data_IF_004729507695
#
_entry.id   IF_004729507695
#
_cell.length_a   1.000
_cell.length_b   1.000
_cell.length_c   1.000
_cell.angle_alpha   90.00
_cell.angle_beta   90.00
_cell.angle_gamma   90.00
#
_symmetry.space_group_name_H-M   'P 1'
#
loop_
_entity.id
_entity.type
_entity.pdbx_description
1 polymer ?
#
# COMPACT_ATOMS: atom_id res chain seq x y z
N UNK A 1 44.37 28.58 23.52
CA UNK A 1 42.92 28.92 23.43
C UNK A 1 42.36 27.90 22.49
N UNK A 2 41.50 27.12 22.88
CA UNK A 2 40.67 26.03 22.32
C UNK A 2 40.07 26.47 20.94
N UNK A 3 39.99 25.42 20.02
CA UNK A 3 39.93 25.06 18.62
C UNK A 3 38.52 24.52 18.86
N UNK A 4 38.00 25.09 18.46
CA UNK A 4 36.32 25.05 18.62
C UNK A 4 36.25 24.44 16.87
N UNK A 5 35.74 23.19 16.35
CA UNK A 5 35.46 22.31 15.24
C UNK A 5 33.98 22.54 15.67
N UNK A 6 33.59 23.40 14.65
CA UNK A 6 32.19 23.60 13.90
C UNK A 6 31.60 22.57 13.17
N UNK A 7 31.31 21.40 13.48
CA UNK A 7 30.29 20.43 12.47
C UNK A 7 29.45 20.80 12.17
N UNK A 8 29.69 20.95 10.76
CA UNK A 8 28.38 21.27 9.44
C UNK A 8 27.42 20.52 9.42
N UNK A 9 26.60 19.95 10.58
CA UNK A 9 25.24 19.14 10.20
C UNK A 9 24.46 19.54 8.66
N UNK A 10 24.85 18.54 7.36
CA UNK A 10 24.19 18.92 6.05
C UNK A 10 22.86 18.79 6.08
N UNK A 11 21.75 19.31 6.76
CA UNK A 11 20.16 18.84 6.45
C UNK A 11 20.10 18.15 5.09
N UNK A 12 20.03 17.40 4.79
CA UNK A 12 19.47 16.50 3.56
C UNK A 12 17.94 15.99 3.65
N UNK A 13 17.09 16.94 4.16
CA UNK A 13 15.96 17.03 4.85
C UNK A 13 14.70 16.58 3.80
N UNK A 14 14.36 16.86 2.56
CA UNK A 14 13.64 17.21 1.64
C UNK A 14 13.84 16.81 0.38
N UNK A 15 13.98 15.50 0.42
CA UNK A 15 14.27 14.55 -1.39
C UNK A 15 12.63 13.53 -1.40
N UNK A 16 12.81 12.62 0.06
CA UNK A 16 11.86 12.29 0.40
C UNK A 16 10.50 11.75 -0.35
N UNK A 17 9.70 13.67 -0.39
CA UNK A 17 8.47 13.65 -0.69
C UNK A 17 8.21 13.69 -2.25
N UNK A 18 9.54 14.17 -2.40
CA UNK A 18 9.16 14.31 -4.32
C UNK A 18 9.91 12.82 -4.87
N UNK A 19 10.82 12.09 -4.60
CA UNK A 19 11.22 10.81 -5.09
C UNK A 19 10.10 9.88 -5.20
N UNK A 20 9.10 9.72 -3.98
CA UNK A 20 8.23 8.87 -4.35
C UNK A 20 6.40 9.28 -5.00
N UNK A 21 6.66 11.12 -5.46
CA UNK A 21 5.46 11.26 -6.32
C UNK A 21 5.24 10.29 -7.23
N UNK A 22 3.77 10.24 -7.48
CA UNK A 22 3.37 9.65 -8.57
C UNK A 22 3.49 9.98 -9.77
N UNK A 23 3.50 11.07 -10.46
CA UNK A 23 3.57 12.26 -11.56
C UNK A 23 5.23 12.30 -12.17
N UNK A 24 6.21 12.01 -10.79
CA UNK A 24 7.58 11.42 -11.50
C UNK A 24 7.63 10.57 -11.88
N UNK A 25 6.83 9.22 -11.77
CA UNK A 25 7.40 8.01 -12.49
C UNK A 25 5.86 7.35 -14.16
N UNK A 26 4.99 7.86 -13.63
CA UNK A 26 3.79 7.80 -14.44
C UNK A 26 3.31 8.83 -14.83
N UNK A 27 2.64 8.68 -16.55
CA UNK A 27 1.75 9.50 -16.81
C UNK A 27 0.48 8.82 -16.48
N UNK A 28 -0.94 9.77 -16.80
CA UNK A 28 -2.03 9.69 -16.77
C UNK A 28 -2.43 8.50 -17.15
N UNK A 29 -2.03 7.91 -18.33
CA UNK A 29 -2.12 7.05 -18.91
C UNK A 29 -1.41 5.52 -18.14
N UNK A 30 0.01 5.69 -17.41
CA UNK A 30 0.03 4.23 -17.34
C UNK A 30 -0.44 4.38 -15.78
N UNK A 31 -0.78 5.41 -14.85
CA UNK A 31 -1.08 5.60 -13.83
C UNK A 31 -2.74 4.77 -13.57
N UNK A 32 -3.13 5.24 -14.79
CA UNK A 32 -4.75 3.81 -15.06
C UNK A 32 -4.46 2.63 -15.45
N UNK A 33 -3.64 2.24 -16.42
CA UNK A 33 -3.54 1.24 -16.85
C UNK A 33 -2.93 0.35 -15.53
N UNK A 34 -1.54 0.53 -14.73
CA UNK A 34 -1.45 0.11 -13.68
C UNK A 34 -2.52 -0.32 -12.62
N UNK A 35 -3.02 1.16 -12.05
CA UNK A 35 -4.58 1.09 -10.92
C UNK A 35 -5.19 -0.31 -12.02
N UNK A 36 -5.08 -0.77 -13.11
CA UNK A 36 -6.79 -1.57 -13.66
C UNK A 36 -5.67 -2.97 -13.51
N UNK A 37 -4.12 -2.80 -13.04
CA UNK A 37 -3.41 -4.48 -12.87
C UNK A 37 -3.52 -4.67 -11.46
N UNK A 38 -3.38 -3.40 -10.64
CA UNK A 38 -3.48 -3.76 -9.48
C UNK A 38 -4.73 -4.17 -8.71
N UNK A 39 -5.84 -3.33 -9.32
CA UNK A 39 -7.73 -3.37 -8.24
C UNK A 39 -7.94 -4.37 -8.37
N UNK A 40 -7.76 -5.72 -9.29
CA UNK A 40 -8.20 -6.97 -8.32
C UNK A 40 -7.54 -7.54 -7.32
N UNK A 41 -6.32 -6.71 -7.08
CA UNK A 41 -6.25 -7.65 -5.75
C UNK A 41 -6.61 -6.65 -4.45
N UNK A 42 -6.39 -4.98 -4.88
CA UNK A 42 -6.06 -4.19 -3.69
C UNK A 42 -7.96 -3.85 -3.56
N UNK A 43 -8.82 -4.18 -4.63
CA UNK A 43 -10.29 -3.81 -4.46
C UNK A 43 -10.93 -4.98 -3.49
N UNK A 44 -12.32 -4.47 -2.83
CA UNK A 44 -13.07 -6.00 -2.25
C UNK A 44 -13.59 -6.15 -3.55
N UNK A 45 -13.23 -7.72 -3.33
CA UNK A 45 -13.81 -8.57 -4.69
C UNK A 45 -15.79 -8.33 -4.52
N UNK A 46 -16.69 -8.64 -5.64
CA UNK A 46 -18.05 -9.12 -5.36
C UNK A 46 -18.26 -10.44 -4.54
N UNK A 47 -19.10 -9.94 -3.80
CA UNK A 47 -19.15 -11.28 -2.58
C UNK A 47 -19.76 -12.66 -3.67
N UNK A 48 -18.96 -13.36 -2.63
CA UNK A 48 -19.49 -15.03 -3.13
C UNK A 48 -18.23 -15.56 -4.10
N UNK A 49 -17.28 -14.87 -4.81
CA UNK A 49 -16.20 -15.06 -5.70
C UNK A 49 -15.07 -16.15 -4.82
N UNK A 50 -14.48 -16.79 -5.19
CA UNK A 50 -13.09 -16.95 -4.94
C UNK A 50 -12.24 -16.17 -5.30
N UNK A 51 -11.05 -16.38 -5.03
CA UNK A 51 -10.15 -15.45 -5.68
C UNK A 51 -9.71 -15.42 -7.20
N UNK A 52 -9.33 -16.58 -7.39
CA UNK A 52 -9.45 -16.55 -9.39
C UNK A 52 -10.44 -16.52 -9.56
N UNK A 53 -11.82 -16.39 -9.60
CA UNK A 53 -13.01 -15.67 -10.41
C UNK A 53 -12.93 -14.25 -10.51
N UNK A 54 -11.89 -13.46 -9.32
CA UNK A 54 -11.78 -11.84 -9.44
C UNK A 54 -11.34 -11.49 -10.71
N UNK A 55 -10.64 -12.56 -11.48
CA UNK A 55 -9.90 -12.13 -12.50
C UNK A 55 -10.80 -12.30 -14.33
N UNK A 56 -11.88 -13.31 -13.58
CA UNK A 56 -12.84 -13.54 -15.20
C UNK A 56 -13.12 -12.03 -15.86
N UNK A 57 -13.28 -12.22 -17.05
CA UNK A 57 -13.50 -11.32 -17.85
C UNK A 57 -14.92 -10.44 -17.46
N UNK A 58 -16.15 -11.08 -16.93
CA UNK A 58 -17.32 -11.06 -16.70
C UNK A 58 -17.15 -9.48 -15.39
N UNK A 59 -15.86 -9.44 -15.14
CA UNK A 59 -15.94 -8.72 -13.82
C UNK A 59 -15.09 -7.48 -13.77
N UNK A 60 -14.74 -6.90 -15.72
CA UNK A 60 -14.24 -6.29 -16.04
C UNK A 60 -14.78 -4.47 -15.41
N UNK A 61 -16.26 -4.46 -15.71
CA UNK A 61 -17.21 -3.70 -15.25
C UNK A 61 -17.03 -3.37 -13.96
N UNK A 62 -17.07 -4.33 -12.95
CA UNK A 62 -16.86 -3.82 -11.54
C UNK A 62 -15.82 -3.17 -11.60
N UNK A 63 -14.45 -3.97 -11.62
CA UNK A 63 -13.11 -3.70 -10.85
C UNK A 63 -12.46 -2.30 -11.92
N UNK A 64 -13.26 -1.70 -13.23
CA UNK A 64 -12.76 -0.36 -13.62
C UNK A 64 -13.68 0.76 -12.73
N UNK A 65 -14.61 0.26 -12.01
CA UNK A 65 -15.97 1.01 -11.27
C UNK A 65 -14.78 1.17 -9.74
N UNK A 66 -14.48 -0.44 -9.36
CA UNK A 66 -13.22 0.15 -8.35
C UNK A 66 -11.71 0.88 -8.43
N UNK A 67 -11.50 0.86 -9.67
CA UNK A 67 -10.01 1.78 -10.13
C UNK A 67 -10.56 3.18 -9.87
N UNK A 68 -11.63 3.64 -10.22
CA UNK A 68 -12.16 5.02 -10.34
C UNK A 68 -12.26 5.48 -8.81
N UNK A 69 -12.39 4.51 -7.97
CA UNK A 69 -12.48 4.86 -6.64
C UNK A 69 -11.43 5.04 -5.82
N UNK A 70 -10.01 4.30 -6.25
CA UNK A 70 -8.80 4.72 -6.01
C UNK A 70 -7.95 5.69 -6.10
N UNK A 71 -6.66 6.24 -5.47
CA UNK A 71 -5.76 6.68 -6.07
C UNK A 71 -5.03 6.31 -5.62
N UNK A 72 -3.63 6.58 -6.46
CA UNK A 72 -2.36 6.56 -5.64
C UNK A 72 -2.07 7.64 -5.20
N UNK A 73 -1.35 7.84 -3.70
CA UNK A 73 -0.80 8.34 -3.31
C UNK A 73 0.89 8.59 -3.55
N UNK A 74 1.02 7.57 -3.46
CA UNK A 74 2.92 7.43 -3.76
C UNK A 74 2.76 5.75 -4.80
N UNK A 75 4.37 6.34 -5.40
CA UNK A 75 4.45 5.28 -6.31
C UNK A 75 6.00 5.46 -6.09
N UNK A 76 6.62 3.54 -6.59
CA UNK A 76 8.18 3.89 -6.86
C UNK A 76 8.68 2.85 -7.40
N UNK A 77 9.71 2.77 -8.38
CA UNK A 77 10.50 1.25 -9.22
C UNK A 77 11.90 1.79 -8.70
N UNK A 78 12.20 0.07 -8.43
CA UNK A 78 13.60 -0.27 -8.28
C UNK A 78 14.27 -1.61 -8.97
N UNK A 79 14.87 -1.60 -9.90
CA UNK A 79 15.05 -2.49 -10.88
C UNK A 79 13.43 -2.73 -11.35
N UNK A 80 13.42 -4.04 -10.42
CA UNK A 80 11.72 -4.59 -11.27
C UNK A 80 10.98 -4.91 -10.23
N UNK A 81 11.58 -4.12 -9.26
CA UNK A 81 10.19 -3.69 -7.90
C UNK A 81 9.57 -2.75 -7.89
N UNK A 82 8.26 -3.09 -8.15
CA UNK A 82 7.43 -1.97 -8.21
C UNK A 82 6.76 -1.58 -6.96
N UNK A 83 6.83 -0.63 -6.21
CA UNK A 83 6.21 0.01 -4.72
C UNK A 83 4.68 0.58 -5.47
N UNK A 84 3.86 0.65 -4.59
CA UNK A 84 3.03 1.28 -4.82
C UNK A 84 2.32 1.80 -2.81
N UNK A 85 1.78 2.84 -3.05
CA UNK A 85 0.63 3.20 -1.65
C UNK A 85 -0.67 3.86 -2.55
N UNK A 86 -1.37 2.66 -2.72
CA UNK A 86 -3.05 3.48 -2.97
C UNK A 86 -4.30 3.17 -1.67
N UNK A 87 -5.16 4.34 -1.99
CA UNK A 87 -6.12 4.79 -1.10
C UNK A 87 -7.37 4.66 -1.49
N UNK A 88 -8.65 4.51 -1.04
CA UNK A 88 -9.72 4.35 -1.04
C UNK A 88 -10.85 5.21 -0.11
N UNK A 89 -11.84 5.86 -0.55
CA UNK A 89 -12.49 6.54 0.82
C UNK A 89 -12.96 5.08 1.22
N UNK A 90 -13.49 5.30 2.94
CA UNK A 90 -14.01 4.75 3.92
C UNK A 90 -15.36 4.92 4.19
N UNK A 91 -16.08 4.10 4.41
CA UNK A 91 -17.63 4.48 4.78
C UNK A 91 -17.49 5.33 6.52
N UNK A 92 -17.30 6.43 6.54
CA UNK A 92 -17.69 7.49 7.68
C UNK A 92 -18.40 8.55 7.54
N UNK A 93 -19.04 9.34 8.72
CA UNK A 93 -19.60 10.79 8.47
C UNK A 93 -18.89 12.14 8.13
N UNK A 94 -17.16 12.17 8.51
CA UNK A 94 -16.43 12.47 7.78
C UNK A 94 -15.71 11.90 6.14
N UNK A 95 -14.88 13.07 5.52
CA UNK A 95 -14.14 12.14 4.55
C UNK A 95 -12.85 11.58 5.17
N UNK A 96 -12.68 10.08 5.13
CA UNK A 96 -11.93 9.16 5.80
C UNK A 96 -11.52 8.37 4.58
N UNK A 97 -10.24 7.40 4.18
CA UNK A 97 -9.90 6.68 3.61
C UNK A 97 -8.59 6.38 4.46
N UNK A 98 -8.95 4.85 3.75
CA UNK A 98 -7.61 3.45 4.15
C UNK A 98 -6.28 3.52 2.76
N UNK A 99 -5.03 3.33 3.36
CA UNK A 99 -4.49 3.18 2.52
C UNK A 99 -3.70 1.44 2.53
N UNK A 100 -3.54 1.25 1.38
CA UNK A 100 -2.57 -0.30 1.06
C UNK A 100 -1.35 0.12 0.39
N UNK A 101 -0.39 -0.24 1.08
CA UNK A 101 1.52 0.09 1.20
C UNK A 101 1.49 -1.59 0.25
N UNK A 102 2.21 -1.84 -0.62
CA UNK A 102 2.71 -3.00 -1.29
C UNK A 102 3.41 -2.69 -2.20
N UNK A 103 3.86 -4.29 -2.89
CA UNK A 103 4.71 -4.12 -3.55
C UNK A 103 5.07 -5.47 -4.81
N UNK A 104 4.75 -5.48 -6.17
CA UNK A 104 4.58 -6.60 -7.10
C UNK A 104 6.22 -6.53 -7.97
N UNK A 105 6.35 -7.55 -8.93
CA UNK A 105 6.90 -7.74 -10.52
C UNK A 105 6.58 -7.68 -11.81
N UNK A 106 6.58 -6.85 -12.72
CA UNK A 106 5.97 -7.60 -13.71
C UNK A 106 6.67 -8.58 -14.57
N UNK A 107 6.32 -9.45 -14.93
CA UNK A 107 6.56 -10.17 -16.24
C UNK A 107 6.28 -10.50 -17.26
N UNK A 108 6.97 -10.23 -18.72
CA UNK A 108 5.77 -9.83 -20.06
C UNK A 108 4.43 -9.03 -19.94
N UNK A 109 4.62 -7.69 -19.10
CA UNK A 109 3.78 -7.07 -18.94
C UNK A 109 2.32 -7.37 -17.82
N UNK A 110 2.54 -8.59 -17.05
CA UNK A 110 1.58 -9.39 -16.50
C UNK A 110 2.12 -9.44 -14.95
N UNK A 111 1.36 -9.50 -13.80
CA UNK A 111 2.04 -9.36 -12.43
C UNK A 111 2.40 -10.75 -11.94
N UNK A 112 3.70 -10.81 -11.76
CA UNK A 112 4.26 -12.41 -11.80
C UNK A 112 4.42 -12.48 -10.20
N UNK A 113 4.66 -11.28 -9.08
CA UNK A 113 4.63 -11.46 -7.87
C UNK A 113 3.76 -10.75 -7.20
N UNK A 114 3.32 -10.29 -5.62
CA UNK A 114 2.05 -9.23 -5.51
C UNK A 114 2.14 -9.56 -3.73
N UNK A 115 2.37 -8.68 -3.29
CA UNK A 115 2.51 -8.17 -1.91
C UNK A 115 2.21 -7.31 -1.52
N UNK A 116 1.17 -7.25 -0.82
CA UNK A 116 0.15 -6.20 0.33
C UNK A 116 1.05 -6.24 1.79
N UNK A 117 1.77 -5.45 2.11
CA UNK A 117 2.42 -5.29 2.89
C UNK A 117 2.34 -4.65 4.35
N UNK A 118 1.57 -3.78 3.98
CA UNK A 118 0.42 -3.18 5.30
C UNK A 118 -1.01 -2.81 4.48
N UNK A 119 -1.70 -1.97 5.47
CA UNK A 119 -3.40 -1.44 5.29
C UNK A 119 -3.30 -0.37 6.67
N UNK A 120 -3.15 1.02 6.21
CA UNK A 120 -3.44 1.50 7.42
C UNK A 120 -5.13 1.48 8.14
N UNK A 121 -5.14 2.09 9.18
CA UNK A 121 -6.54 2.94 9.92
C UNK A 121 -7.50 3.94 8.70
N UNK A 122 -8.37 3.76 9.39
CA UNK A 122 -9.68 4.62 8.63
C UNK A 122 -8.75 6.11 8.92
N UNK A 123 -8.33 7.32 8.17
CA UNK A 123 -8.09 8.37 8.74
C UNK A 123 -8.46 9.37 8.04
N UNK A 124 -8.58 11.11 8.26
CA UNK A 124 -8.55 12.24 6.98
C UNK A 124 -7.51 12.04 6.33
N UNK A 125 -7.70 12.63 4.82
CA UNK A 125 -6.93 12.29 3.91
C UNK A 125 -5.16 13.26 4.35
N UNK A 126 -5.30 14.44 4.78
CA UNK A 126 -4.09 15.16 5.56
C UNK A 126 -3.36 13.89 6.52
N UNK A 127 -3.78 13.13 7.13
CA UNK A 127 -3.38 12.71 8.98
C UNK A 127 -2.70 10.92 7.39
N UNK A 128 -3.44 10.57 6.60
CA UNK A 128 -3.24 9.55 5.72
C UNK A 128 -2.10 9.82 5.09
N UNK A 129 -2.06 10.96 4.48
CA UNK A 129 -0.90 11.18 3.61
C UNK A 129 0.29 10.83 3.94
N UNK A 130 0.60 11.76 5.49
CA UNK A 130 1.66 11.67 6.02
C UNK A 130 1.97 10.26 6.49
N UNK A 131 1.05 9.83 7.22
CA UNK A 131 1.46 8.19 7.74
C UNK A 131 1.55 7.28 6.45
N UNK A 132 0.80 7.70 5.48
CA UNK A 132 1.13 6.62 4.62
C UNK A 132 2.20 6.94 3.91
N UNK A 133 2.99 7.54 3.23
CA UNK A 133 4.26 8.03 2.72
C UNK A 133 5.21 7.77 3.91
N UNK A 134 5.05 8.15 5.27
CA UNK A 134 6.43 7.79 5.95
C UNK A 134 6.51 6.06 6.30
N UNK A 135 5.14 5.52 6.25
CA UNK A 135 4.94 3.66 5.90
C UNK A 135 5.96 3.40 4.70
N UNK A 136 5.37 4.29 3.72
CA UNK A 136 5.71 3.56 2.38
C UNK A 136 7.45 3.95 2.14
N UNK A 137 7.90 5.47 2.63
CA UNK A 137 9.31 4.90 2.18
C UNK A 137 9.76 4.14 3.25
N UNK A 138 9.89 3.73 4.85
CA UNK A 138 10.11 2.68 5.43
C UNK A 138 10.34 1.21 4.87
N UNK A 139 8.99 0.70 4.12
CA UNK A 139 8.87 -0.26 2.87
C UNK A 139 9.57 -0.11 1.75
N UNK A 140 9.83 0.57 0.97
CA UNK A 140 10.96 1.39 0.57
C UNK A 140 12.32 0.99 0.76
N UNK A 141 12.47 1.25 1.69
CA UNK A 141 14.07 1.25 2.39
C UNK A 141 14.53 -0.23 2.75
N UNK A 142 13.34 -1.18 3.28
CA UNK A 142 13.04 -2.68 3.58
C UNK A 142 13.38 -2.02 4.77
N UNK A 143 12.86 -1.15 5.77
CA UNK A 143 12.62 -1.24 7.15
C UNK A 143 11.65 -2.23 7.96
N UNK A 144 11.77 -2.37 8.89
CA UNK A 144 10.86 -3.13 10.12
C UNK A 144 9.36 -2.26 9.89
N UNK A 145 8.77 -2.62 9.69
CA UNK A 145 7.09 -1.60 10.06
C UNK A 145 6.45 -2.26 11.54
N UNK A 146 7.32 -3.42 11.98
CA UNK A 146 6.52 -4.20 13.12
C UNK A 146 6.01 -3.08 13.92
N UNK A 147 7.00 -2.22 14.25
CA UNK A 147 6.65 -0.84 15.52
C UNK A 147 5.91 0.07 15.14
N UNK A 148 4.59 -0.13 13.92
CA UNK A 148 3.35 0.62 13.91
C UNK A 148 2.57 -0.17 13.47
N UNK A 149 2.38 -1.39 13.50
CA UNK A 149 1.45 -2.58 13.95
C UNK A 149 0.73 -1.74 14.95
N UNK A 150 -0.61 -1.99 15.13
CA UNK A 150 -1.62 -1.56 15.99
C UNK A 150 -1.06 -2.20 17.70
N UNK A 151 -0.97 -3.14 17.66
CA UNK A 151 -0.32 -3.69 19.03
C UNK A 151 1.07 -2.97 19.40
N UNK A 152 2.03 -2.72 18.53
CA UNK A 152 3.04 -1.78 18.90
C UNK A 152 3.23 -0.47 19.00
N UNK A 153 2.61 0.07 18.32
CA UNK A 153 1.94 1.43 18.06
C UNK A 153 2.34 2.03 19.54
N UNK A 154 2.03 1.98 20.66
CA UNK A 154 1.11 2.84 21.65
C UNK A 154 0.17 3.33 21.89
N UNK A 155 -0.80 2.86 21.12
CA UNK A 155 -2.02 3.98 20.89
C UNK A 155 -2.52 4.07 19.20
N UNK A 156 -1.42 4.55 18.54
CA UNK A 156 -1.19 5.63 17.49
C UNK A 156 -1.50 5.04 16.16
N UNK A 157 -2.93 5.26 15.85
CA UNK A 157 -3.12 4.70 14.27
C UNK A 157 -2.39 4.67 13.41
N UNK A 158 -1.17 4.01 12.66
CA UNK A 158 -0.85 4.03 11.47
C UNK A 158 -1.43 2.53 10.57
N UNK A 159 -1.01 1.05 11.46
CA UNK A 159 -1.01 -0.06 10.14
C UNK A 159 -2.16 -0.41 10.99
N UNK A 160 -3.69 -0.85 10.61
CA UNK A 160 -4.74 -1.67 10.41
C UNK A 160 -4.30 -3.68 10.55
N UNK A 161 -3.71 -3.33 9.41
CA UNK A 161 -3.32 -4.94 9.10
C UNK A 161 -1.83 -4.92 8.40
N UNK A 162 -0.54 -5.54 8.91
CA UNK A 162 -1.24 -7.08 9.78
C UNK A 162 -1.19 -6.77 11.24
N UNK A 163 -1.98 -7.30 11.71
CA UNK A 163 -2.08 -7.48 13.13
C UNK A 163 -1.83 -9.09 13.86
N UNK A 164 -2.49 -9.80 14.80
CA UNK A 164 -1.81 -10.47 15.50
C UNK A 164 -2.53 -12.01 14.81
N UNK A 165 -3.64 -11.65 14.13
CA UNK A 165 -4.61 -12.43 13.64
C UNK A 165 -4.55 -12.38 11.95
N UNK A 166 -4.57 -11.03 11.83
CA UNK A 166 -4.70 -11.05 10.02
C UNK A 166 -3.34 -10.68 9.29
N UNK A 167 -3.13 -11.59 8.41
CA UNK A 167 -1.88 -11.58 7.54
C UNK A 167 -1.78 -11.51 6.36
N UNK A 168 -0.95 -11.34 5.59
CA UNK A 168 -0.90 -11.14 4.05
C UNK A 168 -0.48 -12.69 3.27
N UNK A 169 -1.02 -13.29 3.00
CA UNK A 169 -0.41 -14.66 2.74
C UNK A 169 -0.06 -14.71 1.28
N UNK A 170 1.41 -14.66 0.83
CA UNK A 170 1.93 -13.99 -0.29
C UNK A 170 1.47 -15.25 -1.20
N UNK A 171 1.42 -16.66 -1.21
CA UNK A 171 0.91 -17.48 -1.95
C UNK A 171 0.01 -17.69 -2.56
N UNK A 172 -0.80 -17.38 -1.53
CA UNK A 172 -2.58 -17.32 -1.92
C UNK A 172 -2.61 -15.97 -2.28
N UNK A 173 -1.90 -14.42 -2.54
CA UNK A 173 -2.04 -13.10 -2.73
C UNK A 173 -3.17 -12.74 -2.09
N UNK A 174 -3.63 -13.10 -0.81
CA UNK A 174 -4.22 -12.39 -0.11
C UNK A 174 -4.49 -12.25 1.48
N UNK A 175 -5.20 -11.15 1.68
CA UNK A 175 -4.94 -11.31 3.77
C UNK A 175 -5.71 -12.16 4.01
N UNK A 176 -5.73 -13.13 5.19
CA UNK A 176 -6.12 -14.17 5.33
C UNK A 176 -6.40 -13.81 7.04
N UNK A 177 -7.10 -14.27 7.69
CA UNK A 177 -7.73 -14.26 9.15
C UNK A 177 -6.52 -15.67 9.46
N UNK A 178 -5.95 -15.70 11.26
CA UNK A 178 -5.83 -17.05 12.16
C UNK A 178 -7.44 -17.62 12.35
N UNK A 179 -7.95 -18.52 11.89
CA UNK A 179 -8.87 -18.67 12.47
C UNK A 179 -8.21 -20.23 13.40
N UNK A 180 -8.86 -20.21 15.12
CA UNK A 180 -8.53 -20.88 15.61
C UNK A 180 -8.48 -22.30 15.55
N UNK A 181 -9.51 -22.70 14.57
CA UNK A 181 -9.29 -23.70 13.46
C UNK A 181 -8.73 -24.03 12.26
N UNK A 182 -7.75 -24.90 12.05
CA UNK A 182 -7.01 -24.89 10.49
C UNK A 182 -7.70 -24.59 9.36
N UNK A 183 -6.89 -23.75 8.57
CA UNK A 183 -7.64 -23.06 7.60
C UNK A 183 -9.02 -23.91 6.43
N UNK A 184 -9.85 -23.44 6.42
CA UNK A 184 -10.99 -23.98 5.86
C UNK A 184 -10.79 -22.83 4.75
N UNK A 185 -11.46 -23.65 3.77
CA UNK A 185 -10.92 -23.66 1.97
C UNK A 185 -11.62 -22.34 1.67
#
# INVERSE_FOLDING_TARGET
MKKIWILVLIMAACKGEQTYNVESHLSDTQKLELMNKIIRYVARAPEGLTFEERFYPAYDTFYRKQAALHKFEAYYIDGNEHYFLVSRRAPSLVDKRVATGGRFTLESNEINAYEEVFRTWKMVPDTLQKRGLFLFEKMVQGESLVAYQTKNSNGTEYIEFPDDITYYDKTARRWRTKTGQGFLY
#
